data_IF_292471028218
#
_entry.id   IF_292471028218
#
_cell.length_a   1.000
_cell.length_b   1.000
_cell.length_c   1.000
_cell.angle_alpha   90.00
_cell.angle_beta   90.00
_cell.angle_gamma   90.00
#
_symmetry.space_group_name_H-M   'P 1'
#
loop_
_entity.id
_entity.type
_entity.pdbx_description
1 polymer ?
#
# COMPACT_ATOMS: atom_id res chain seq x y z
N UNK A 1 -6.87 -22.59 -50.41
CA UNK A 1 -7.36 -23.75 -49.15
C UNK A 1 -6.73 -24.94 -49.31
N UNK A 2 -6.59 -26.15 -48.76
CA UNK A 2 -6.68 -25.74 -47.17
C UNK A 2 -5.35 -25.02 -46.58
N UNK A 3 -4.66 -25.27 -45.50
CA UNK A 3 -5.37 -26.23 -44.41
C UNK A 3 -4.95 -25.17 -42.98
N UNK A 4 -5.19 -25.55 -41.79
CA UNK A 4 -4.41 -25.47 -40.63
C UNK A 4 -3.67 -26.06 -40.30
N UNK A 5 -2.87 -25.91 -39.42
CA UNK A 5 -1.97 -26.33 -38.39
C UNK A 5 -1.79 -25.19 -37.00
N UNK A 6 -2.41 -25.36 -36.48
CA UNK A 6 -2.43 -25.78 -34.40
C UNK A 6 -1.16 -24.72 -33.65
N UNK A 7 -1.79 -23.85 -32.84
CA UNK A 7 -0.69 -23.66 -31.95
C UNK A 7 0.56 -24.82 -30.80
N UNK A 8 1.52 -24.36 -30.84
CA UNK A 8 1.91 -23.67 -28.90
C UNK A 8 1.93 -22.92 -28.69
N UNK A 9 1.75 -22.53 -27.25
CA UNK A 9 0.79 -22.55 -26.18
C UNK A 9 2.11 -21.16 -25.32
N UNK A 10 0.83 -20.73 -24.69
CA UNK A 10 1.61 -19.52 -23.82
C UNK A 10 2.23 -19.94 -22.97
N UNK A 11 3.67 -19.53 -23.17
CA UNK A 11 4.81 -19.04 -22.17
C UNK A 11 4.67 -17.69 -21.77
N UNK A 12 4.26 -17.21 -21.19
CA UNK A 12 4.47 -16.15 -20.35
C UNK A 12 5.98 -15.16 -20.66
N UNK A 13 6.08 -14.47 -21.55
CA UNK A 13 7.56 -14.11 -21.57
C UNK A 13 8.51 -13.54 -20.48
N UNK A 14 9.29 -14.51 -20.55
CA UNK A 14 10.40 -13.99 -19.22
C UNK A 14 11.05 -12.69 -19.34
N UNK A 15 10.23 -11.43 -18.68
CA UNK A 15 10.68 -10.13 -18.66
C UNK A 15 12.13 -10.39 -18.62
N UNK A 16 13.43 -10.88 -18.85
CA UNK A 16 14.84 -10.52 -18.45
C UNK A 16 15.03 -8.64 -18.20
N UNK A 17 15.56 -8.66 -17.12
CA UNK A 17 16.26 -6.97 -16.26
C UNK A 17 15.46 -5.91 -17.09
N UNK A 18 14.47 -5.44 -16.78
CA UNK A 18 13.46 -5.37 -17.61
C UNK A 18 13.98 -3.33 -17.05
N UNK A 19 14.53 -2.49 -18.07
CA UNK A 19 14.05 -1.19 -18.48
C UNK A 19 12.35 -0.77 -17.61
N UNK A 20 12.25 0.37 -17.37
CA UNK A 20 10.77 0.84 -17.13
C UNK A 20 10.42 1.04 -18.31
N UNK A 21 8.84 0.37 -18.43
CA UNK A 21 7.85 0.16 -19.57
C UNK A 21 6.57 0.74 -19.23
N UNK A 22 6.26 1.87 -20.58
CA UNK A 22 5.65 2.75 -20.76
C UNK A 22 4.26 2.37 -21.54
N UNK A 23 3.22 1.88 -21.00
CA UNK A 23 2.14 1.03 -21.52
C UNK A 23 1.02 2.09 -21.52
N UNK A 24 0.40 2.70 -22.97
CA UNK A 24 -0.64 3.59 -22.97
C UNK A 24 -1.95 3.03 -23.58
N UNK A 25 -3.09 2.57 -22.93
CA UNK A 25 -4.45 2.71 -23.76
C UNK A 25 -5.48 3.66 -23.78
N UNK A 26 -4.98 3.79 -25.14
CA UNK A 26 -5.66 5.26 -25.71
C UNK A 26 -6.91 4.65 -26.04
N UNK A 27 -8.50 5.09 -26.00
CA UNK A 27 -9.32 4.79 -25.98
C UNK A 27 -10.42 5.47 -27.25
N UNK A 28 -9.49 6.81 -27.46
CA UNK A 28 -10.14 7.58 -28.75
C UNK A 28 -8.99 8.68 -29.25
N UNK A 29 -8.70 8.61 -30.61
CA UNK A 29 -7.96 9.77 -31.14
C UNK A 29 -8.86 10.46 -31.55
N UNK A 30 -8.81 11.57 -31.89
CA UNK A 30 -10.09 12.70 -32.94
C UNK A 30 -8.84 14.10 -33.14
N UNK A 31 -8.83 13.67 -34.89
CA UNK A 31 -7.78 14.98 -35.44
C UNK A 31 -9.18 15.41 -35.90
N UNK A 32 -9.43 16.71 -36.09
CA UNK A 32 -10.28 17.72 -36.65
C UNK A 32 -9.72 18.40 -38.15
N UNK A 33 -8.44 18.49 -38.30
CA UNK A 33 -7.88 18.58 -39.62
C UNK A 33 -6.44 18.08 -39.72
N UNK A 34 -6.29 17.89 -40.55
CA UNK A 34 -5.08 17.05 -40.94
C UNK A 34 -4.76 17.09 -42.64
N UNK A 35 -3.34 17.88 -43.00
CA UNK A 35 -2.89 18.02 -43.81
C UNK A 35 -1.42 17.27 -44.47
N UNK A 36 -0.89 15.71 -43.49
CA UNK A 36 0.26 15.46 -43.83
C UNK A 36 -0.12 13.99 -42.53
N UNK A 37 1.17 13.71 -42.11
CA UNK A 37 1.03 12.52 -41.64
C UNK A 37 1.30 12.04 -39.92
N UNK A 38 0.56 11.45 -39.53
CA UNK A 38 0.89 11.20 -37.78
C UNK A 38 1.61 10.16 -37.09
N UNK A 39 1.84 10.39 -36.96
CA UNK A 39 3.50 9.44 -36.04
C UNK A 39 2.97 9.59 -34.28
N UNK A 40 2.52 8.69 -33.44
CA UNK A 40 2.60 8.65 -32.00
C UNK A 40 4.38 8.36 -31.70
N UNK A 41 4.87 9.17 -30.98
CA UNK A 41 6.13 8.83 -30.26
C UNK A 41 6.14 8.77 -28.60
N UNK A 42 6.92 8.53 -28.44
CA UNK A 42 7.13 8.62 -26.55
C UNK A 42 8.01 9.90 -26.71
N UNK A 43 7.91 10.94 -25.74
CA UNK A 43 8.80 12.50 -25.76
C UNK A 43 8.81 12.21 -24.09
N UNK A 44 10.39 11.38 -23.97
CA UNK A 44 10.85 11.63 -22.67
C UNK A 44 11.48 12.95 -22.73
N UNK A 45 10.68 13.82 -21.99
CA UNK A 45 11.93 15.38 -22.04
C UNK A 45 12.19 15.53 -20.37
N UNK A 46 12.19 14.45 -19.74
CA UNK A 46 12.63 14.18 -18.71
C UNK A 46 12.92 13.04 -18.16
N UNK A 47 14.81 12.32 -18.06
CA UNK A 47 14.86 11.26 -17.29
C UNK A 47 14.53 11.21 -15.53
N UNK A 48 12.91 11.36 -15.18
CA UNK A 48 12.38 10.97 -14.22
C UNK A 48 12.57 8.98 -14.30
N UNK A 49 14.16 8.79 -13.80
CA UNK A 49 14.78 7.46 -13.26
C UNK A 49 13.77 6.68 -11.94
N UNK A 50 12.59 6.25 -12.05
CA UNK A 50 11.80 5.52 -11.66
C UNK A 50 12.47 4.17 -12.29
N UNK A 51 13.56 3.76 -12.01
CA UNK A 51 14.20 2.19 -11.99
C UNK A 51 13.43 1.12 -12.09
N UNK A 52 13.13 0.48 -13.56
CA UNK A 52 12.48 -0.53 -13.49
C UNK A 52 11.21 -0.29 -12.95
N UNK A 53 9.96 0.06 -13.28
CA UNK A 53 8.63 0.26 -13.46
C UNK A 53 7.62 0.36 -14.47
N UNK A 54 7.04 -0.27 -14.65
CA UNK A 54 5.68 -0.76 -15.28
C UNK A 54 4.58 0.77 -14.98
N UNK A 55 4.46 1.87 -16.19
CA UNK A 55 3.26 2.73 -15.73
C UNK A 55 2.39 2.64 -16.51
N UNK A 56 1.08 2.35 -16.26
CA UNK A 56 0.11 2.39 -17.52
C UNK A 56 -0.64 3.67 -17.76
N UNK A 57 -1.39 4.38 -18.60
CA UNK A 57 -1.73 5.73 -19.01
C UNK A 57 -2.89 5.03 -19.84
N UNK A 58 -4.09 5.20 -19.04
CA UNK A 58 -5.67 5.46 -19.56
C UNK A 58 -6.20 6.40 -19.99
N UNK A 59 -5.74 6.79 -21.57
CA UNK A 59 -6.35 8.04 -21.93
C UNK A 59 -7.66 8.17 -22.63
N UNK A 60 -9.13 8.84 -21.93
CA UNK A 60 -9.86 8.70 -22.66
C UNK A 60 -10.23 9.19 -24.17
N UNK A 61 -9.96 10.75 -24.17
CA UNK A 61 -9.46 11.29 -25.76
C UNK A 61 -8.35 11.85 -25.83
N UNK A 62 -7.49 11.92 -27.10
CA UNK A 62 -6.41 12.70 -27.48
C UNK A 62 -7.28 13.46 -28.54
N UNK A 63 -7.26 14.80 -28.30
CA UNK A 63 -7.45 16.06 -29.31
C UNK A 63 -7.21 16.48 -29.93
N UNK A 64 -6.74 16.23 -31.09
CA UNK A 64 -5.55 16.95 -32.42
C UNK A 64 -6.76 17.71 -32.84
N UNK A 65 -6.47 19.25 -32.82
CA UNK A 65 -6.77 20.19 -33.86
C UNK A 65 -6.46 20.46 -34.96
N UNK A 66 -5.39 20.36 -35.14
CA UNK A 66 -4.39 20.61 -36.57
C UNK A 66 -2.92 20.19 -36.82
N UNK A 67 -2.81 19.46 -38.26
CA UNK A 67 -1.53 18.88 -38.50
C UNK A 67 -1.22 19.60 -39.88
N UNK A 68 0.17 20.15 -39.88
CA UNK A 68 0.57 20.92 -41.04
C UNK A 68 1.78 20.34 -41.05
N UNK A 69 1.96 19.50 -42.28
CA UNK A 69 2.71 19.28 -42.30
C UNK A 69 3.17 17.57 -41.92
N UNK A 70 4.72 17.17 -42.52
CA UNK A 70 4.56 15.97 -41.60
C UNK A 70 5.60 16.21 -40.53
N UNK A 71 5.48 15.76 -39.13
CA UNK A 71 6.02 15.74 -38.00
C UNK A 71 5.40 14.28 -36.94
N UNK A 72 6.91 14.22 -35.89
CA UNK A 72 6.01 13.38 -34.82
C UNK A 72 5.65 13.88 -33.88
N UNK A 73 3.71 13.28 -33.25
CA UNK A 73 3.62 14.01 -31.85
C UNK A 73 3.70 13.31 -31.14
N UNK A 74 4.54 13.41 -29.76
CA UNK A 74 5.22 12.68 -28.80
C UNK A 74 4.07 12.82 -28.01
N UNK A 75 3.80 12.15 -26.80
CA UNK A 75 2.77 12.05 -25.51
C UNK A 75 3.83 12.65 -24.60
N UNK A 76 4.18 13.86 -24.10
CA UNK A 76 4.64 13.82 -22.92
C UNK A 76 4.16 14.05 -22.01
N UNK A 77 4.71 13.44 -20.47
CA UNK A 77 3.88 13.08 -19.24
C UNK A 77 4.08 13.73 -17.98
N UNK A 78 3.64 15.27 -18.05
CA UNK A 78 3.95 15.66 -17.04
C UNK A 78 2.41 15.44 -15.68
N UNK A 79 3.36 14.34 -14.59
CA UNK A 79 2.70 14.41 -13.59
C UNK A 79 2.24 15.31 -12.68
N UNK A 80 1.01 15.90 -12.67
CA UNK A 80 0.74 17.46 -11.91
C UNK A 80 0.52 16.36 -10.77
N UNK A 81 0.91 17.49 -9.47
CA UNK A 81 1.43 16.59 -8.36
C UNK A 81 0.22 16.83 -7.77
N UNK A 82 -0.06 15.97 -6.96
CA UNK A 82 -1.61 15.29 -6.42
C UNK A 82 -1.62 16.26 -5.20
N UNK A 83 -2.57 17.34 -5.76
CA UNK A 83 -3.26 18.26 -4.83
C UNK A 83 -4.54 17.88 -4.70
N UNK A 84 -4.62 16.88 -3.49
CA UNK A 84 -5.75 16.94 -2.55
C UNK A 84 -5.94 15.12 -2.05
N UNK A 85 -5.80 15.14 -0.46
CA UNK A 85 -5.81 13.92 -0.17
C UNK A 85 -7.43 13.59 -0.07
N UNK A 86 -7.41 12.18 -0.68
CA UNK A 86 -8.58 11.81 -1.16
C UNK A 86 -9.68 11.81 0.21
N UNK A 87 -10.32 12.27 0.43
CA UNK A 87 -11.33 12.20 1.91
C UNK A 87 -12.13 10.89 2.23
N UNK A 88 -11.06 10.29 3.09
CA UNK A 88 -12.03 9.30 3.76
C UNK A 88 -13.64 9.15 4.08
N UNK A 89 -13.95 8.29 3.51
CA UNK A 89 -15.93 7.62 3.72
C UNK A 89 -15.92 7.18 4.40
N UNK A 90 -15.76 7.94 5.56
CA UNK A 90 -16.35 7.41 7.67
C UNK A 90 -17.70 6.46 7.09
N UNK A 91 -18.02 5.69 7.93
CA UNK A 91 -19.21 4.89 8.29
C UNK A 91 -20.15 5.65 8.85
N UNK A 92 -19.97 6.66 9.70
CA UNK A 92 -21.30 7.96 9.85
C UNK A 92 -21.41 8.58 8.90
N UNK A 93 -20.62 8.77 7.82
CA UNK A 93 -21.27 9.59 6.40
C UNK A 93 -21.63 8.99 5.13
N UNK A 94 -21.35 7.01 5.31
CA UNK A 94 -21.68 6.63 4.15
C UNK A 94 -23.50 6.19 4.32
N UNK A 95 -23.48 6.10 3.00
CA UNK A 95 -24.74 5.74 2.68
C UNK A 95 -24.98 4.35 2.90
N UNK A 96 -26.38 3.65 3.24
CA UNK A 96 -27.12 2.60 3.15
C UNK A 96 -26.22 1.06 3.08
N UNK A 97 -25.54 0.90 1.46
CA UNK A 97 -24.79 -0.54 1.01
C UNK A 97 -23.57 -0.31 1.31
N UNK A 98 -23.12 1.31 1.57
CA UNK A 98 -21.75 1.07 2.14
C UNK A 98 -21.40 0.64 3.29
N UNK A 99 -22.16 0.96 4.11
CA UNK A 99 -22.60 0.94 5.80
C UNK A 99 -22.80 -0.51 6.05
N UNK A 100 -23.38 -1.61 5.04
CA UNK A 100 -23.41 -3.04 5.03
C UNK A 100 -22.14 -3.58 4.56
N UNK A 101 -21.81 -3.29 3.56
CA UNK A 101 -20.23 -3.30 3.36
C UNK A 101 -19.50 -3.35 4.28
N UNK A 102 -19.19 -2.35 4.93
CA UNK A 102 -18.43 -2.21 6.24
C UNK A 102 -18.96 -2.35 7.55
N UNK A 103 -20.39 -3.20 7.72
CA UNK A 103 -20.46 -4.61 8.66
C UNK A 103 -20.27 -5.81 8.08
N UNK A 104 -20.61 -5.94 6.98
CA UNK A 104 -19.83 -7.33 6.59
C UNK A 104 -18.59 -7.50 6.80
N UNK A 105 -17.85 -6.36 6.53
CA UNK A 105 -16.15 -6.27 6.59
C UNK A 105 -16.00 -6.70 7.66
N UNK A 106 -16.12 -5.63 8.92
CA UNK A 106 -15.96 -6.39 10.08
C UNK A 106 -15.94 -7.51 11.04
N UNK A 107 -17.35 -7.97 10.11
CA UNK A 107 -17.93 -9.46 10.47
C UNK A 107 -16.82 -10.59 9.84
N UNK A 108 -16.38 -10.24 8.22
CA UNK A 108 -15.72 -11.18 7.64
C UNK A 108 -14.38 -11.33 8.05
N UNK A 109 -13.76 -9.84 8.43
CA UNK A 109 -12.10 -9.83 8.88
C UNK A 109 -12.14 -10.49 10.30
N UNK A 110 -13.22 -10.38 10.96
CA UNK A 110 -13.17 -10.24 12.47
C UNK A 110 -12.45 -9.20 13.26
N UNK A 111 -12.92 -8.35 12.97
CA UNK A 111 -12.54 -6.91 13.46
C UNK A 111 -13.07 -5.74 14.17
N UNK A 112 -12.68 -4.83 14.98
CA UNK A 112 -13.36 -3.87 15.42
C UNK A 112 -14.08 -2.80 15.18
N UNK A 113 -12.91 -2.10 13.97
CA UNK A 113 -13.06 -0.90 13.22
C UNK A 113 -12.90 -1.14 11.80
N UNK A 114 -13.74 -0.30 10.61
CA UNK A 114 -14.09 -0.41 9.66
C UNK A 114 -12.50 0.26 9.21
N UNK A 115 -11.78 -0.41 8.03
CA UNK A 115 -10.50 -0.15 7.83
C UNK A 115 -10.20 0.44 6.78
N UNK A 116 -9.07 1.78 7.19
CA UNK A 116 -8.89 2.39 6.57
C UNK A 116 -9.14 2.13 4.69
N UNK A 117 -8.28 1.48 4.44
CA UNK A 117 -8.14 1.03 3.32
C UNK A 117 -9.45 1.07 2.48
N UNK A 118 -9.95 0.52 2.87
CA UNK A 118 -12.03 0.05 2.61
C UNK A 118 -12.57 1.28 2.64
N UNK A 119 -12.83 2.42 3.49
CA UNK A 119 -12.88 3.88 3.80
C UNK A 119 -12.23 4.89 2.00
N UNK A 120 -10.74 4.67 1.89
CA UNK A 120 -10.50 4.70 0.42
C UNK A 120 -11.12 4.65 -0.37
N UNK A 121 -11.52 3.30 -0.22
CA UNK A 121 -12.21 2.41 -2.16
C UNK A 121 -13.78 3.27 -1.68
N UNK A 122 -14.44 3.31 -0.67
CA UNK A 122 -15.63 3.96 -0.17
C UNK A 122 -15.97 4.87 -1.12
N UNK A 123 -14.97 5.92 -1.80
CA UNK A 123 -14.72 7.20 -2.01
C UNK A 123 -15.36 7.26 -4.03
N UNK A 124 -15.11 6.28 -4.34
CA UNK A 124 -15.81 5.38 -5.62
C UNK A 124 -16.22 4.09 -4.95
N UNK A 125 -17.68 4.38 -5.14
CA UNK A 125 -18.63 3.42 -4.35
C UNK A 125 -18.36 1.97 -5.35
N UNK A 126 -18.44 2.12 -6.80
CA UNK A 126 -18.22 0.97 -8.16
C UNK A 126 -17.37 0.10 -7.38
N UNK A 127 -15.93 0.96 -6.89
CA UNK A 127 -14.53 0.02 -7.05
C UNK A 127 -14.81 -0.33 -5.64
N UNK A 128 -15.63 -0.07 -4.59
CA UNK A 128 -15.89 -0.79 -3.19
C UNK A 128 -16.65 -2.04 -3.58
N UNK A 129 -17.43 -1.44 -4.10
CA UNK A 129 -18.44 -3.10 -4.29
C UNK A 129 -18.33 -4.30 -4.93
N UNK A 130 -17.33 -3.55 -6.33
CA UNK A 130 -16.42 -4.75 -7.12
C UNK A 130 -15.91 -5.62 -6.32
N UNK A 131 -14.44 -5.15 -5.99
CA UNK A 131 -13.88 -5.31 -4.69
C UNK A 131 -14.54 -6.68 -3.62
N UNK A 132 -15.36 -5.52 -2.91
CA UNK A 132 -15.74 -6.53 -1.99
C UNK A 132 -16.55 -7.84 -2.04
N UNK A 133 -17.31 -7.55 -3.15
CA UNK A 133 -18.39 -8.55 -3.82
C UNK A 133 -17.44 -10.45 -4.15
N UNK A 134 -16.02 -9.55 -4.58
CA UNK A 134 -15.38 -10.73 -5.20
C UNK A 134 -14.72 -11.05 -3.84
N UNK A 135 -13.93 -10.52 -2.81
CA UNK A 135 -14.07 -10.71 -1.53
C UNK A 135 -14.57 -11.85 -1.00
N UNK A 136 -16.20 -11.48 -0.87
CA UNK A 136 -17.15 -12.14 -0.48
C UNK A 136 -17.65 -13.59 -0.97
N UNK A 137 -17.10 -13.39 -2.31
CA UNK A 137 -17.66 -14.66 -3.31
C UNK A 137 -16.24 -15.70 -2.63
N UNK A 138 -15.13 -15.11 -2.59
CA UNK A 138 -13.94 -15.70 -2.65
C UNK A 138 -13.96 -16.64 -1.38
N UNK A 139 -14.06 -15.55 -0.33
CA UNK A 139 -13.81 -16.07 1.17
C UNK A 139 -15.16 -15.79 1.97
N UNK A 140 -15.61 -17.20 2.62
CA UNK A 140 -16.62 -17.38 3.50
C UNK A 140 -16.54 -17.24 5.37
N UNK A 141 -15.15 -17.72 5.37
CA UNK A 141 -14.27 -17.13 6.80
C UNK A 141 -13.36 -16.53 7.29
N UNK A 142 -13.00 -16.12 8.16
CA UNK A 142 -11.88 -14.91 8.72
C UNK A 142 -10.82 -15.89 8.61
N UNK A 143 -10.53 -16.75 8.75
CA UNK A 143 -9.07 -17.93 8.46
C UNK A 143 -8.19 -17.79 7.88
N UNK A 144 -8.25 -17.24 6.57
CA UNK A 144 -7.40 -16.85 5.67
C UNK A 144 -6.70 -15.33 6.38
N UNK A 145 -7.29 -14.83 6.14
CA UNK A 145 -6.79 -13.25 6.97
C UNK A 145 -6.09 -14.01 8.24
N UNK A 146 -6.59 -14.29 9.39
CA UNK A 146 -6.17 -15.19 10.68
C UNK A 146 -4.83 -15.34 10.17
N UNK A 147 -4.56 -16.26 9.28
CA UNK A 147 -3.43 -17.11 9.25
C UNK A 147 -2.48 -16.01 8.76
N UNK A 148 -3.01 -15.25 7.76
CA UNK A 148 -1.86 -14.28 7.13
C UNK A 148 -1.68 -12.83 8.42
N UNK A 149 -2.48 -12.85 9.63
CA UNK A 149 -1.95 -11.77 10.36
C UNK A 149 -1.40 -12.73 11.58
N UNK A 150 -1.60 -14.02 11.99
CA UNK A 150 -0.25 -14.36 12.38
C UNK A 150 0.65 -15.07 12.14
N UNK A 151 1.16 -15.44 10.89
CA UNK A 151 2.34 -15.17 9.98
C UNK A 151 2.97 -13.60 10.60
N UNK A 152 2.46 -12.82 9.95
CA UNK A 152 2.91 -11.04 10.24
C UNK A 152 3.46 -11.06 11.56
N UNK A 153 2.76 -11.38 12.75
CA UNK A 153 2.62 -11.50 13.89
C UNK A 153 3.96 -12.55 14.12
N UNK A 154 4.41 -13.57 13.86
CA UNK A 154 5.83 -14.10 13.62
C UNK A 154 6.61 -13.41 13.17
N UNK A 155 6.57 -13.01 12.10
CA UNK A 155 7.86 -12.05 11.71
C UNK A 155 8.00 -10.24 12.58
N UNK A 156 7.11 -10.15 13.55
CA UNK A 156 7.50 -9.15 13.76
C UNK A 156 7.93 -9.97 15.50
N UNK A 157 7.65 -10.69 16.32
CA UNK A 157 8.29 -11.31 17.09
C UNK A 157 9.85 -11.86 16.95
N UNK A 158 10.33 -12.07 15.75
CA UNK A 158 11.75 -12.29 15.39
C UNK A 158 12.38 -11.26 15.81
N UNK A 159 11.59 -9.52 15.39
CA UNK A 159 12.52 -8.61 15.71
C UNK A 159 13.14 -8.55 17.13
N UNK A 160 14.38 -8.44 17.52
CA UNK A 160 15.47 -8.25 18.73
C UNK A 160 15.14 -6.63 19.21
N UNK A 161 13.32 -6.75 19.63
CA UNK A 161 13.00 -5.70 20.56
C UNK A 161 13.96 -5.90 22.11
N UNK A 162 14.02 -4.69 22.38
CA UNK A 162 14.71 -4.39 24.41
C UNK A 162 13.60 -5.43 24.83
N UNK A 163 14.08 -6.29 26.02
CA UNK A 163 12.82 -6.94 26.37
C UNK A 163 12.02 -6.19 27.70
N UNK A 164 10.92 -6.38 27.33
CA UNK A 164 9.49 -5.34 27.57
C UNK A 164 9.74 -5.10 29.36
N UNK A 165 10.31 -6.16 30.12
CA UNK A 165 10.70 -5.51 31.43
C UNK A 165 11.83 -4.72 31.74
N UNK A 166 12.75 -4.23 30.51
CA UNK A 166 14.35 -3.40 31.01
C UNK A 166 13.43 -1.94 30.74
N UNK A 167 12.76 -1.96 29.93
CA UNK A 167 12.32 -0.26 30.04
C UNK A 167 10.68 -0.38 30.76
N UNK A 168 10.79 0.73 31.90
CA UNK A 168 10.22 0.96 32.38
C UNK A 168 8.99 2.18 31.61
N UNK A 169 8.54 1.73 30.84
CA UNK A 169 7.55 2.53 30.30
C UNK A 169 6.32 2.03 30.03
N UNK A 170 5.58 2.70 30.70
CA UNK A 170 4.02 2.78 30.57
C UNK A 170 3.49 3.66 29.58
N UNK A 171 2.57 3.10 29.16
CA UNK A 171 1.70 3.91 28.35
C UNK A 171 -0.25 3.20 28.52
N UNK A 172 -1.00 4.12 28.69
CA UNK A 172 -2.22 3.74 28.82
C UNK A 172 -3.02 2.69 27.96
N UNK A 173 -3.80 1.38 28.76
CA UNK A 173 -4.14 0.52 28.40
C UNK A 173 -4.65 0.31 27.00
N UNK A 174 -5.70 1.94 26.99
CA UNK A 174 -6.40 2.45 25.48
C UNK A 174 -5.78 2.60 24.14
N UNK A 175 -4.35 2.68 24.71
CA UNK A 175 -3.14 3.23 23.40
C UNK A 175 -2.99 1.53 23.12
N UNK A 176 -2.65 0.74 23.96
CA UNK A 176 -2.00 -0.90 23.92
C UNK A 176 -3.35 -1.61 22.76
N UNK A 177 -4.35 -1.28 23.49
CA UNK A 177 -5.35 -2.23 22.65
C UNK A 177 -5.43 -1.47 21.30
N UNK A 178 -5.67 -0.38 20.93
CA UNK A 178 -5.73 0.46 19.86
C UNK A 178 -4.50 0.05 18.83
N UNK A 179 -3.53 -0.10 19.25
CA UNK A 179 -2.15 -0.86 18.74
C UNK A 179 -2.67 -1.82 18.37
N UNK A 180 -3.02 -3.40 18.98
CA UNK A 180 -3.00 -4.24 18.80
C UNK A 180 -4.69 -4.39 17.46
N UNK A 181 -5.45 -3.64 18.08
CA UNK A 181 -6.43 -3.64 16.78
C UNK A 181 -5.66 -3.11 15.73
N UNK A 182 -4.98 -2.42 15.76
CA UNK A 182 -4.52 -1.99 14.39
C UNK A 182 -3.76 -2.71 13.45
N UNK A 183 -3.30 -3.63 14.75
CA UNK A 183 -2.48 -4.57 13.75
C UNK A 183 -2.99 -5.52 13.08
N UNK A 184 -4.20 -6.00 13.82
CA UNK A 184 -4.68 -6.71 13.19
C UNK A 184 -5.75 -6.23 11.93
N UNK A 185 -6.33 -5.01 11.73
CA UNK A 185 -6.79 -4.29 11.11
C UNK A 185 -5.77 -3.75 9.86
N UNK A 186 -4.76 -3.95 9.87
CA UNK A 186 -3.32 -3.92 9.10
C UNK A 186 -3.25 -4.74 8.14
N UNK A 187 -2.77 -5.73 8.97
CA UNK A 187 -2.36 -7.23 8.12
C UNK A 187 -3.47 -7.75 7.77
N UNK A 188 -4.97 -7.55 8.31
CA UNK A 188 -5.35 -8.46 7.58
C UNK A 188 -6.16 -7.90 5.91
N UNK A 189 -6.13 -6.44 6.25
CA UNK A 189 -6.19 -5.58 4.94
C UNK A 189 -5.12 -5.54 4.02
N UNK A 190 -3.90 -5.57 4.65
CA UNK A 190 -2.75 -5.79 3.57
C UNK A 190 -2.79 -7.18 2.90
N UNK A 191 -3.15 -8.19 3.40
CA UNK A 191 -3.83 -9.30 2.50
C UNK A 191 -4.80 -9.17 1.43
N UNK A 192 -5.67 -8.30 1.72
CA UNK A 192 -6.88 -7.77 0.18
C UNK A 192 -6.09 -6.87 -0.50
N UNK A 193 -5.04 -5.95 -0.23
CA UNK A 193 -4.44 -5.42 -0.91
C UNK A 193 -3.14 -5.95 -1.98
N UNK A 194 -2.56 -6.89 -1.18
CA UNK A 194 -1.46 -8.30 -1.64
C UNK A 194 -2.26 -8.58 -3.20
N UNK A 195 -3.37 -9.42 -2.37
CA UNK A 195 -4.33 -10.15 -3.52
C UNK A 195 -5.04 -9.39 -4.81
N UNK A 196 -5.40 -7.91 -4.63
CA UNK A 196 -5.56 -6.99 -5.61
C UNK A 196 -4.94 -6.90 -6.75
N UNK A 197 -3.33 -6.46 -5.90
CA UNK A 197 -2.14 -6.01 -6.74
C UNK A 197 -1.75 -7.26 -7.31
N UNK A 198 -2.20 -8.09 -6.77
CA UNK A 198 -1.33 -9.82 -7.87
C UNK A 198 -2.16 -10.00 -8.88
N UNK A 199 -3.55 -9.69 -8.63
CA UNK A 199 -4.37 -9.59 -10.06
C UNK A 199 -4.24 -8.73 -10.91
N UNK A 200 -4.02 -7.38 -10.71
CA UNK A 200 -3.69 -6.09 -11.46
C UNK A 200 -2.71 -5.82 -12.20
N UNK A 201 -1.58 -6.99 -11.49
CA UNK A 201 0.02 -6.70 -12.25
C UNK A 201 0.57 -8.55 -11.52
N UNK A 202 0.11 -9.53 -12.35
CA UNK A 202 0.49 -10.75 -11.62
C UNK A 202 2.21 -10.76 -12.18
N UNK A 203 2.56 -10.93 -10.77
CA UNK A 203 4.73 -10.97 -10.70
C UNK A 203 5.08 -9.73 -10.13
N UNK A 204 4.37 -8.53 -10.17
CA UNK A 204 4.84 -7.37 -10.09
C UNK A 204 5.00 -6.85 -8.74
N UNK A 205 4.45 -7.64 -7.92
CA UNK A 205 4.73 -7.80 -6.12
C UNK A 205 5.90 -8.42 -5.90
N UNK A 206 6.29 -8.87 -6.77
CA UNK A 206 8.07 -9.42 -6.75
C UNK A 206 9.39 -9.13 -7.07
N UNK A 207 9.20 -7.97 -7.73
CA UNK A 207 10.00 -7.24 -8.60
C UNK A 207 10.34 -6.10 -8.37
N UNK A 208 9.28 -5.61 -7.63
CA UNK A 208 8.93 -4.03 -7.09
C UNK A 208 8.99 -3.37 -5.60
N UNK A 209 8.54 -4.31 -5.02
CA UNK A 209 8.44 -3.92 -3.57
C UNK A 209 10.02 -3.82 -2.65
N UNK A 210 10.26 -4.77 -3.27
CA UNK A 210 11.85 -4.42 -2.66
C UNK A 210 12.77 -3.51 -2.78
N UNK A 211 12.53 -2.68 -4.12
CA UNK A 211 13.13 -1.11 -4.25
C UNK A 211 12.25 0.50 -3.12
N UNK A 212 10.74 0.19 -2.85
CA UNK A 212 10.60 1.27 -2.52
C UNK A 212 10.52 1.18 -1.02
N UNK A 213 10.52 0.43 -0.01
CA UNK A 213 11.30 0.30 1.27
C UNK A 213 12.29 1.07 1.26
N UNK A 214 12.12 2.50 1.35
CA UNK A 214 13.64 3.36 1.38
C UNK A 214 13.40 3.80 3.07
N UNK A 215 14.62 3.12 3.58
CA UNK A 215 14.70 3.72 4.85
C UNK A 215 15.55 4.91 4.87
N UNK A 216 15.54 6.03 5.57
CA UNK A 216 16.23 7.45 5.23
C UNK A 216 16.98 7.28 7.01
N UNK A 217 17.73 6.11 7.56
CA UNK A 217 18.58 6.17 8.96
C UNK A 217 19.21 7.66 9.13
N UNK A 218 19.58 8.11 8.48
CA UNK A 218 20.40 9.84 8.96
C UNK A 218 18.87 10.54 9.25
N UNK A 219 17.83 10.30 8.98
CA UNK A 219 16.75 10.89 9.24
C UNK A 219 15.86 10.44 10.64
N UNK A 220 15.98 9.19 10.95
CA UNK A 220 15.61 8.60 12.16
C UNK A 220 16.66 9.73 13.36
N UNK A 221 17.07 10.71 13.53
CA UNK A 221 17.28 11.54 14.19
C UNK A 221 16.46 12.66 14.53
N UNK A 222 16.05 13.34 15.57
CA UNK A 222 15.00 14.62 15.81
C UNK A 222 16.57 15.31 15.83
N UNK A 223 16.01 16.47 15.24
CA UNK A 223 17.18 18.46 14.79
C UNK A 223 17.45 18.93 16.15
N UNK A 224 16.97 18.51 17.46
CA UNK A 224 17.24 19.05 18.32
C UNK A 224 18.34 17.56 19.63
N UNK A 225 19.05 18.08 19.93
CA UNK A 225 19.80 17.39 21.49
C UNK A 225 19.01 17.27 22.36
N UNK A 226 17.66 17.98 22.81
CA UNK A 226 16.70 17.36 23.98
C UNK A 226 15.62 17.93 22.85
N UNK A 227 14.93 16.49 22.32
CA UNK A 227 13.79 16.14 21.22
C UNK A 227 12.52 16.50 21.88
N UNK A 228 11.69 17.26 22.06
CA UNK A 228 10.22 17.17 21.80
C UNK A 228 9.35 16.34 20.98
N UNK A 229 8.07 15.74 21.61
CA UNK A 229 7.27 14.89 20.87
C UNK A 229 7.19 15.17 19.31
N UNK A 230 7.06 16.46 19.38
CA UNK A 230 6.76 16.70 17.74
C UNK A 230 8.01 16.51 17.03
N UNK A 231 9.29 16.83 17.54
CA UNK A 231 10.27 16.40 16.78
C UNK A 231 10.98 14.77 16.66
N UNK A 232 10.50 14.07 17.63
CA UNK A 232 10.53 12.57 17.49
C UNK A 232 9.58 11.99 16.70
N UNK A 233 7.97 12.34 16.39
CA UNK A 233 7.10 11.89 15.77
C UNK A 233 7.54 12.60 14.47
N UNK A 234 8.43 13.61 14.33
CA UNK A 234 8.73 14.37 12.38
C UNK A 234 9.47 13.16 12.01
N UNK A 235 10.74 13.22 13.00
CA UNK A 235 11.96 11.90 13.04
C UNK A 235 11.17 10.68 12.05
N UNK A 236 10.61 9.78 13.30
CA UNK A 236 9.87 9.11 12.67
C UNK A 236 8.87 8.81 11.36
N UNK A 237 8.38 9.88 10.97
CA UNK A 237 7.64 9.89 10.04
C UNK A 237 8.83 10.68 8.56
N UNK A 238 9.60 11.17 8.86
CA UNK A 238 10.75 11.25 7.46
C UNK A 238 11.54 10.13 7.55
N UNK A 239 11.91 9.85 8.82
CA UNK A 239 13.16 8.35 9.04
C UNK A 239 12.59 6.92 7.72
N UNK A 240 11.35 6.62 8.23
CA UNK A 240 10.43 5.91 7.62
C UNK A 240 9.88 6.16 6.50
N UNK A 241 9.83 7.07 5.88
CA UNK A 241 9.23 7.92 4.70
C UNK A 241 7.48 7.92 4.42
N UNK A 242 7.10 8.01 5.75
CA UNK A 242 5.70 7.24 5.82
C UNK A 242 4.83 9.13 5.66
N UNK A 243 3.74 9.33 4.58
CA UNK A 243 2.72 10.01 4.59
C UNK A 243 1.94 10.51 6.08
N UNK A 244 1.39 9.45 6.49
CA UNK A 244 0.86 9.67 7.53
C UNK A 244 0.90 8.63 8.83
N UNK A 245 1.46 8.96 10.18
CA UNK A 245 1.48 8.29 11.47
C UNK A 245 0.22 7.51 11.56
N UNK A 246 0.33 6.66 11.88
CA UNK A 246 -0.89 5.81 12.71
C UNK A 246 -1.33 6.47 14.03
N UNK A 247 -2.89 6.56 14.40
CA UNK A 247 -3.33 7.21 15.11
C UNK A 247 -3.08 6.84 16.22
N UNK A 248 -2.86 5.88 16.98
CA UNK A 248 -2.10 5.43 18.30
C UNK A 248 -0.54 6.19 18.39
N UNK A 249 0.54 6.72 17.71
CA UNK A 249 1.72 7.15 17.89
C UNK A 249 1.05 8.76 17.77
N UNK A 250 -0.37 9.28 17.39
CA UNK A 250 -0.19 11.07 17.65
C UNK A 250 -0.72 11.16 19.22
N UNK A 251 -1.56 9.63 19.79
CA UNK A 251 -1.37 9.77 21.26
C UNK A 251 -0.32 9.74 22.10
N UNK A 252 0.49 9.59 21.54
CA UNK A 252 1.79 9.60 22.15
C UNK A 252 2.40 10.67 22.17
N UNK A 253 1.88 11.92 21.67
CA UNK A 253 2.40 12.96 21.91
C UNK A 253 2.34 13.65 22.89
N UNK A 254 1.46 13.04 24.57
CA UNK A 254 1.21 13.12 25.65
C UNK A 254 2.25 12.22 26.14
N UNK A 255 3.03 11.47 25.83
CA UNK A 255 3.76 10.21 26.51
C UNK A 255 4.96 9.63 26.17
N UNK A 256 6.33 11.58 25.98
CA UNK A 256 7.34 11.33 25.88
C UNK A 256 8.13 10.53 25.67
N UNK A 257 8.00 10.04 27.15
CA UNK A 257 9.06 8.77 27.67
C UNK A 257 9.20 7.65 26.81
N UNK A 258 7.49 7.40 26.24
CA UNK A 258 6.92 6.04 25.38
C UNK A 258 7.61 6.47 23.86
N UNK A 259 7.22 7.74 23.23
CA UNK A 259 8.04 7.91 22.59
C UNK A 259 9.54 8.03 22.03
N UNK A 260 9.99 8.40 23.41
CA UNK A 260 11.61 7.85 23.13
C UNK A 260 12.39 6.85 23.46
N UNK A 261 11.42 6.13 23.76
CA UNK A 261 11.91 4.70 23.98
C UNK A 261 11.68 4.11 22.70
N UNK A 262 10.25 4.23 21.48
CA UNK A 262 9.86 3.79 20.35
C UNK A 262 11.31 4.44 19.40
N UNK A 263 11.41 5.33 19.56
CA UNK A 263 12.90 5.88 18.72
C UNK A 263 14.04 6.01 19.14
N UNK A 264 14.60 5.96 20.19
CA UNK A 264 15.86 5.73 20.74
C UNK A 264 16.39 4.45 21.12
N UNK A 265 15.27 3.98 21.33
CA UNK A 265 15.74 2.04 22.30
C UNK A 265 15.15 1.31 21.41
N UNK A 266 14.42 1.50 20.33
CA UNK A 266 13.11 0.95 19.36
C UNK A 266 13.87 0.74 17.86
N UNK A 267 13.42 2.00 17.83
CA UNK A 267 13.67 1.91 15.85
C UNK A 267 14.86 2.27 15.46
N UNK A 268 15.97 3.11 15.93
CA UNK A 268 17.65 3.63 15.74
C UNK A 268 18.20 2.18 16.17
N UNK A 269 18.13 1.16 16.98
CA UNK A 269 18.79 0.25 16.47
C UNK A 269 18.55 -0.99 15.85
N UNK A 270 16.90 -0.94 15.60
CA UNK A 270 17.03 -1.70 14.08
C UNK A 270 17.50 -1.62 13.04
N UNK A 271 17.40 -0.46 12.73
CA UNK A 271 17.85 0.47 11.71
C UNK A 271 19.70 0.28 11.73
N UNK A 272 20.26 0.56 12.36
CA UNK A 272 21.49 0.34 12.87
C UNK A 272 22.14 -0.95 12.81
N UNK A 273 21.07 -1.86 13.14
CA UNK A 273 21.42 -3.46 12.80
C UNK A 273 21.44 -4.43 11.88
N UNK A 274 20.43 -3.55 10.95
CA UNK A 274 19.76 -3.98 9.53
C UNK A 274 18.86 -4.88 9.38
N UNK A 275 18.29 -5.06 10.94
CA UNK A 275 17.13 -5.61 10.88
C UNK A 275 15.68 -5.44 10.36
N UNK A 276 15.73 -3.86 10.17
CA UNK A 276 14.61 -3.52 9.15
C UNK A 276 14.39 -4.23 7.99
N UNK A 277 15.57 -3.93 7.46
CA UNK A 277 15.90 -4.73 5.82
C UNK A 277 15.48 -6.12 5.92
N UNK A 278 16.02 -6.94 6.93
CA UNK A 278 15.76 -8.20 7.32
C UNK A 278 14.03 -8.40 7.44
N UNK A 279 13.08 -7.88 8.42
CA UNK A 279 11.86 -7.90 8.52
C UNK A 279 11.13 -7.50 7.25
N UNK A 280 11.41 -6.34 6.10
CA UNK A 280 11.44 -6.18 4.68
C UNK A 280 11.59 -7.67 3.72
N UNK A 281 12.44 -8.22 3.87
CA UNK A 281 12.79 -9.35 3.34
C UNK A 281 12.22 -10.71 3.59
N UNK A 282 11.63 -10.51 4.73
CA UNK A 282 10.96 -11.77 5.48
C UNK A 282 9.54 -11.57 4.92
N UNK A 283 8.59 -10.31 4.85
CA UNK A 283 7.84 -10.03 4.40
C UNK A 283 7.32 -10.00 3.23
N UNK A 284 8.17 -9.49 2.25
CA UNK A 284 8.30 -10.13 1.25
C UNK A 284 8.22 -11.60 0.62
N UNK A 285 9.13 -12.32 1.35
CA UNK A 285 8.79 -13.92 1.39
C UNK A 285 7.47 -14.15 1.40
N UNK A 286 6.84 -13.63 2.71
CA UNK A 286 5.40 -14.22 2.90
C UNK A 286 4.38 -13.80 1.92
N UNK A 287 4.70 -12.16 1.13
CA UNK A 287 3.72 -12.35 0.21
C UNK A 287 3.86 -13.07 -0.87
N UNK A 288 5.01 -13.40 -0.99
CA UNK A 288 5.55 -14.24 -2.46
C UNK A 288 4.87 -15.93 -2.32
N UNK A 289 4.72 -16.46 -1.04
CA UNK A 289 4.25 -17.62 -0.35
C UNK A 289 3.07 -17.61 -0.48
N UNK A 290 2.12 -16.71 -0.07
CA UNK A 290 0.79 -16.65 -0.04
C UNK A 290 -0.19 -15.93 -1.42
N UNK A 291 0.47 -15.42 -1.99
CA UNK A 291 0.14 -15.04 -3.71
C UNK A 291 0.07 -16.76 -4.28
N UNK A 292 1.33 -17.56 -3.90
CA UNK A 292 1.00 -18.89 -4.46
C UNK A 292 0.20 -20.07 -4.25
N UNK A 293 -0.12 -19.34 -2.49
CA UNK A 293 -1.20 -20.61 -1.87
C UNK A 293 -2.64 -20.21 -1.71
N UNK A 294 -3.21 -19.00 -2.71
CA UNK A 294 -4.46 -18.35 -2.37
C UNK A 294 -4.85 -17.99 -4.20
N UNK A 295 -6.00 -18.98 -3.99
CA UNK A 295 -6.66 -18.75 -5.48
C UNK A 295 -7.42 -17.26 -5.51
N UNK A 296 -6.91 -16.26 -6.06
CA UNK A 296 -7.82 -14.94 -6.28
C UNK A 296 -8.67 -14.55 -7.27
N UNK A 297 -9.44 -15.08 -7.40
CA UNK A 297 -10.27 -14.70 -8.80
C UNK A 297 -11.33 -13.44 -8.57
N UNK A 298 -10.60 -12.52 -8.93
CA UNK A 298 -11.24 -11.14 -8.95
C UNK A 298 -11.99 -11.19 -10.41
N UNK A 299 -13.13 -10.56 -10.35
CA UNK A 299 -13.45 -9.96 -11.72
C UNK A 299 -14.40 -8.79 -11.53
N UNK A 300 -13.14 -7.74 -12.10
CA UNK A 300 -13.49 -6.39 -12.00
C UNK A 300 -13.86 -6.09 -13.49
N UNK A 301 -14.32 -6.59 -14.14
CA UNK A 301 -14.63 -6.58 -15.53
C UNK A 301 -15.73 -5.57 -16.05
N UNK A 302 -16.17 -4.87 -14.58
CA UNK A 302 -16.83 -3.93 -14.85
C UNK A 302 -16.70 -2.29 -14.81
N UNK A 303 -15.68 -2.69 -14.26
CA UNK A 303 -14.47 -1.18 -13.66
C UNK A 303 -14.15 -0.29 -14.94
N UNK A 304 -14.20 0.63 -14.67
CA UNK A 304 -13.93 2.02 -15.84
C UNK A 304 -12.51 2.19 -15.71
N UNK A 305 -11.35 2.38 -16.74
CA UNK A 305 -10.12 2.72 -16.79
C UNK A 305 -9.72 3.16 -15.49
N UNK A 306 -10.47 4.83 -14.92
CA UNK A 306 -9.80 5.34 -14.28
C UNK A 306 -10.53 4.84 -12.83
N UNK A 307 -11.27 4.14 -12.34
CA UNK A 307 -11.56 3.16 -11.22
C UNK A 307 -10.81 1.91 -11.10
N UNK A 308 -9.84 1.40 -12.35
CA UNK A 308 -8.94 0.39 -12.43
C UNK A 308 -7.73 1.64 -12.02
N UNK A 309 -7.23 2.47 -12.01
CA UNK A 309 -6.39 2.96 -11.61
C UNK A 309 -6.15 3.25 -10.03
N UNK A 310 -7.25 3.77 -10.06
CA UNK A 310 -7.54 4.50 -8.83
C UNK A 310 -7.54 3.44 -7.79
N UNK A 311 -8.13 1.81 -8.13
CA UNK A 311 -7.50 0.87 -7.34
C UNK A 311 -6.38 -0.07 -7.23
N UNK A 312 -5.67 0.60 -8.18
CA UNK A 312 -4.14 0.13 -8.48
C UNK A 312 -3.29 1.02 -7.36
N UNK A 313 -3.79 2.39 -7.51
CA UNK A 313 -3.05 3.57 -6.86
C UNK A 313 -3.14 3.29 -5.59
N UNK A 314 -4.53 2.76 -4.69
CA UNK A 314 -5.44 2.53 -3.43
C UNK A 314 -4.63 1.79 -3.03
N UNK A 315 -4.38 0.80 -3.52
CA UNK A 315 -3.75 -0.63 -2.94
C UNK A 315 -2.28 -0.45 -3.05
N UNK A 316 -1.44 -0.09 -4.13
CA UNK A 316 -0.40 0.02 -3.76
C UNK A 316 0.28 1.41 -2.50
N UNK A 317 -0.51 2.32 -2.09
CA UNK A 317 -0.06 2.72 -1.27
C UNK A 317 -0.79 2.38 0.43
N UNK A 318 -1.47 1.83 -0.05
CA UNK A 318 -2.14 0.94 1.53
C UNK A 318 -0.93 -0.29 1.86
N UNK A 319 -0.52 -0.65 0.20
CA UNK A 319 0.86 -1.79 0.87
C UNK A 319 1.73 -1.40 1.45
N UNK A 320 2.53 0.23 1.23
CA UNK A 320 3.40 0.45 1.30
C UNK A 320 3.17 1.52 3.03
N UNK A 321 2.03 1.50 3.44
CA UNK A 321 1.43 2.54 4.47
C UNK A 321 1.34 1.42 5.76
N UNK A 322 0.97 0.28 5.51
CA UNK A 322 0.35 -1.13 6.30
C UNK A 322 2.05 -1.43 7.11
N UNK A 323 2.73 -1.76 5.77
CA UNK A 323 4.31 -2.27 6.41
C UNK A 323 4.51 -1.67 7.21
N UNK A 324 4.70 -0.19 7.27
CA UNK A 324 5.35 0.48 8.05
C UNK A 324 4.27 0.82 9.42
N UNK A 325 3.38 0.79 9.25
CA UNK A 325 2.15 1.12 10.63
C UNK A 325 2.34 -0.18 11.57
N UNK A 326 1.95 -1.56 11.00
CA UNK A 326 2.60 -3.00 11.45
C UNK A 326 3.76 -2.50 12.41
N UNK A 327 5.05 -2.11 12.19
CA UNK A 327 6.22 -1.75 12.21
C UNK A 327 5.89 -1.44 13.57
N UNK A 328 5.64 -0.12 13.36
CA UNK A 328 5.52 1.09 14.72
C UNK A 328 4.29 0.68 15.44
N UNK A 329 3.15 -0.04 15.28
CA UNK A 329 2.12 -0.41 16.15
C UNK A 329 2.53 -1.78 17.75
N UNK A 330 3.66 -2.58 16.59
CA UNK A 330 3.57 -3.45 17.26
C UNK A 330 4.48 -3.45 18.98
N UNK A 331 5.28 -2.75 18.48
CA UNK A 331 6.35 -2.17 19.94
C UNK A 331 5.25 -1.62 20.87
N UNK A 332 4.18 -1.20 20.78
CA UNK A 332 3.62 -0.22 22.01
C UNK A 332 2.93 -1.28 22.05
N UNK A 333 2.53 -2.13 21.51
CA UNK A 333 1.28 -3.41 21.68
C UNK A 333 1.49 -3.98 22.93
N UNK A 334 3.16 -4.36 22.91
CA UNK A 334 4.28 -4.97 23.68
C UNK A 334 4.63 -4.28 24.95
N UNK A 335 4.17 -2.60 25.05
CA UNK A 335 4.79 -1.87 26.36
C UNK A 335 3.81 -2.39 27.38
N UNK A 336 4.79 -1.89 28.81
CA UNK A 336 3.78 -2.23 30.05
C UNK A 336 2.59 -1.59 30.54
N UNK A 337 1.61 -1.74 31.22
CA UNK A 337 0.68 -1.64 31.67
C UNK A 337 1.40 -0.57 32.97
N UNK A 338 0.41 0.48 33.28
CA UNK A 338 0.78 1.24 34.63
C UNK A 338 -0.64 0.77 35.36
N UNK A 339 -1.11 0.50 35.19
CA UNK A 339 -2.75 -0.42 36.03
C UNK A 339 -2.30 -1.66 36.45
N UNK A 340 -1.79 -2.94 35.68
CA UNK A 340 -1.29 -3.47 36.70
C UNK A 340 -0.65 -4.27 37.44
N UNK A 341 -0.08 -3.05 37.57
CA UNK A 341 1.07 -3.13 39.07
C UNK A 341 0.50 -2.46 40.38
N UNK A 342 -1.54 -2.03 40.37
CA UNK A 342 -1.83 -1.76 41.58
C UNK A 342 -2.90 -2.99 41.81
N UNK A 343 -3.25 -3.68 40.77
CA UNK A 343 -4.33 -5.15 41.32
C UNK A 343 -3.33 -6.13 41.75
#
# INVERSE_FOLDING_TARGET
>A
MPAFSKKPDNEPYLYGQLASIFEYHIQRIKIEKVKGTFQLGHLIEQERISENSLHRFFIGEIKITEVEGTGTVGIGLTQKGSKKEEALLSPQKADKEIQSIYQDSQSLLNINQVPRFLQRLAVRKPVLKAVWNDIKRSWQTSAPFDRFYENVLALLDELPLPSSHSTRVYIPSSIRMEAADSLEEQAKTLFIALMILQYLLPGEVKVNHLKRQKVQAEKLQPSSSHPNAQNMLQAIKEGLQIKQLPSTLKQLEEHAYALHALLFSILQPLVQKGQLELYVHHLNALYAQTIKQVSFDLSLTELTAEEWSFLFTQAAEHLEEAEKHLLLNYPLALMCDREAEKS
#
